data_IF_992456777253
#
_entry.id   IF_992456777253
#
_cell.length_a   1.000
_cell.length_b   1.000
_cell.length_c   1.000
_cell.angle_alpha   90.00
_cell.angle_beta   90.00
_cell.angle_gamma   90.00
#
_symmetry.space_group_name_H-M   'P 1'
#
loop_
_entity.id
_entity.type
_entity.pdbx_description
1 polymer ?
#
# COMPACT_ATOMS: atom_id res chain seq x y z
N UNK A 1 9.93 -6.03 -2.60
CA UNK A 1 10.01 -5.39 -3.79
C UNK A 1 11.50 -4.84 -3.56
N UNK A 2 12.10 -4.88 -4.65
CA UNK A 2 13.52 -4.34 -4.42
C UNK A 2 13.15 -2.83 -5.10
N UNK A 3 13.95 -2.14 -4.76
CA UNK A 3 13.67 -0.60 -5.54
C UNK A 3 15.07 0.22 -5.76
N UNK A 4 15.54 0.53 -7.18
CA UNK A 4 16.38 1.11 -8.04
C UNK A 4 16.73 2.26 -6.99
N UNK A 5 17.93 2.65 -6.99
CA UNK A 5 18.59 3.01 -6.13
C UNK A 5 18.10 4.92 -6.29
N UNK A 6 18.07 4.89 -7.59
CA UNK A 6 17.33 6.40 -7.54
C UNK A 6 15.62 6.80 -7.78
N UNK A 7 14.90 5.85 -7.29
CA UNK A 7 13.86 6.03 -6.33
C UNK A 7 14.00 6.17 -5.40
N UNK A 8 13.04 7.52 -5.10
CA UNK A 8 12.72 8.13 -3.38
C UNK A 8 11.38 8.35 -3.54
N UNK A 9 11.82 8.56 -2.03
CA UNK A 9 10.74 8.85 -1.20
C UNK A 9 9.53 9.98 -2.01
N UNK A 10 10.45 11.17 -2.44
CA UNK A 10 9.55 11.98 -3.19
C UNK A 10 9.47 11.21 -4.93
N UNK A 11 9.32 10.41 -5.26
CA UNK A 11 9.39 9.99 -6.76
C UNK A 11 9.28 8.37 -6.05
N UNK A 12 8.23 7.64 -6.31
CA UNK A 12 7.62 6.32 -5.97
C UNK A 12 6.85 6.13 -7.43
N UNK A 13 7.00 7.04 -8.43
CA UNK A 13 5.93 6.61 -9.67
C UNK A 13 6.65 5.61 -10.94
N UNK A 14 5.91 4.40 -11.06
CA UNK A 14 6.31 3.23 -11.76
C UNK A 14 5.42 2.14 -11.60
N UNK A 15 5.77 1.35 -12.06
CA UNK A 15 5.25 -0.28 -12.53
C UNK A 15 6.18 -1.20 -11.68
N UNK A 16 5.97 -1.79 -10.65
CA UNK A 16 6.44 -2.34 -9.43
C UNK A 16 5.69 -3.71 -9.67
N UNK A 17 6.39 -4.56 -9.95
CA UNK A 17 6.61 -6.33 -9.69
C UNK A 17 6.68 -6.85 -8.82
N UNK A 18 6.27 -7.86 -8.21
CA UNK A 18 6.36 -8.75 -6.84
C UNK A 18 7.25 -9.50 -7.40
N UNK A 19 8.57 -9.69 -6.79
CA UNK A 19 10.15 -10.71 -7.19
C UNK A 19 9.50 -11.46 -5.73
N UNK A 20 8.99 -12.88 -6.12
CA UNK A 20 8.54 -13.92 -5.44
C UNK A 20 9.72 -15.13 -4.75
N UNK A 21 10.98 -14.74 -5.74
CA UNK A 21 12.36 -15.29 -4.90
C UNK A 21 12.83 -14.75 -4.16
N UNK A 22 12.40 -13.19 -3.89
CA UNK A 22 13.28 -12.61 -3.08
C UNK A 22 12.14 -12.17 -1.70
N UNK A 23 11.06 -13.00 -1.74
CA UNK A 23 10.18 -12.96 -1.11
C UNK A 23 9.82 -13.69 0.01
N UNK A 24 9.49 -13.39 1.22
CA UNK A 24 8.18 -14.16 1.76
C UNK A 24 7.38 -14.59 1.74
N UNK A 25 7.05 -15.67 2.47
CA UNK A 25 5.52 -15.90 1.80
C UNK A 25 4.47 -15.38 2.75
N UNK A 26 3.60 -15.45 2.03
CA UNK A 26 2.46 -14.29 2.41
C UNK A 26 1.28 -15.16 3.43
N UNK A 27 1.41 -16.09 3.20
CA UNK A 27 0.33 -17.64 3.60
C UNK A 27 -0.42 -17.23 5.04
N UNK A 28 0.95 -16.93 6.27
CA UNK A 28 0.28 -17.24 7.40
C UNK A 28 -0.83 -15.78 7.67
N UNK A 29 -0.02 -14.49 6.89
CA UNK A 29 -0.90 -13.04 6.79
C UNK A 29 -1.89 -12.84 6.60
N UNK A 30 -2.21 -13.73 5.44
CA UNK A 30 -3.54 -13.90 4.54
C UNK A 30 -4.07 -15.12 5.53
N UNK A 31 -4.06 -16.37 6.26
CA UNK A 31 -4.62 -16.88 6.97
C UNK A 31 -5.39 -15.97 8.30
N UNK A 32 -4.68 -15.21 8.79
CA UNK A 32 -4.91 -14.30 10.02
C UNK A 32 -5.68 -13.19 9.04
N UNK A 33 -5.47 -12.59 8.31
CA UNK A 33 -6.71 -11.48 7.61
C UNK A 33 -8.05 -12.32 7.19
N UNK A 34 -8.12 -14.10 7.79
CA UNK A 34 -9.47 -14.82 7.32
C UNK A 34 -9.84 -15.13 6.30
N UNK A 35 -8.84 -15.12 5.10
CA UNK A 35 -8.98 -15.33 3.74
C UNK A 35 -8.55 -16.95 3.33
N UNK A 36 -10.00 -17.55 2.35
CA UNK A 36 -9.82 -18.79 2.54
C UNK A 36 -8.60 -19.60 2.03
N UNK A 37 -8.58 -20.91 2.27
CA UNK A 37 -7.60 -21.44 1.87
C UNK A 37 -6.94 -21.78 0.49
N UNK A 38 -8.42 -21.73 -0.87
CA UNK A 38 -8.14 -21.51 -1.95
C UNK A 38 -7.74 -20.13 -2.52
N UNK A 39 -8.07 -19.44 -1.85
CA UNK A 39 -7.77 -17.58 -2.22
C UNK A 39 -6.51 -17.33 -2.04
N UNK A 40 -5.64 -17.96 -0.86
CA UNK A 40 -4.79 -17.86 -0.14
C UNK A 40 -3.40 -18.71 -1.00
N UNK A 41 -4.15 -19.45 -1.68
CA UNK A 41 -3.27 -20.61 -2.53
C UNK A 41 -2.91 -20.11 -3.72
N UNK A 42 -4.01 -18.83 -4.21
CA UNK A 42 -4.21 -18.41 -5.67
C UNK A 42 -3.33 -17.52 -5.55
N UNK A 43 -2.88 -16.52 -4.55
CA UNK A 43 -2.28 -14.88 -4.50
C UNK A 43 -1.03 -15.65 -4.46
N UNK A 44 -0.58 -16.69 -3.55
CA UNK A 44 0.71 -17.27 -3.68
C UNK A 44 1.33 -17.63 -4.95
N UNK A 45 0.14 -18.18 -6.07
CA UNK A 45 1.08 -18.05 -7.29
C UNK A 45 0.86 -17.03 -8.68
N UNK A 46 0.00 -16.46 -7.82
CA UNK A 46 -0.42 -14.78 -8.74
C UNK A 46 0.59 -13.78 -9.02
N UNK A 47 0.89 -13.18 -10.53
CA UNK A 47 1.73 -12.30 -10.57
C UNK A 47 0.98 -11.21 -9.83
N UNK A 48 1.65 -10.21 -8.90
CA UNK A 48 1.22 -8.64 -8.13
C UNK A 48 1.95 -7.78 -8.62
N UNK A 49 1.65 -6.79 -9.38
CA UNK A 49 2.07 -5.48 -10.27
C UNK A 49 1.07 -4.34 -9.20
N UNK A 50 2.03 -3.54 -8.70
CA UNK A 50 1.61 -2.37 -8.27
C UNK A 50 2.07 -1.37 -9.09
N UNK A 51 0.94 -0.24 -9.59
CA UNK A 51 0.89 1.17 -10.79
C UNK A 51 1.23 1.96 -9.71
N UNK A 52 1.94 2.87 -9.38
CA UNK A 52 2.37 4.27 -8.17
C UNK A 52 2.10 5.30 -9.19
N UNK A 53 1.20 6.42 -9.02
CA UNK A 53 1.17 7.80 -9.82
C UNK A 53 1.41 8.78 -8.63
N UNK A 54 2.48 9.56 -8.77
CA UNK A 54 2.97 10.42 -7.93
C UNK A 54 2.72 11.70 -8.07
N UNK A 55 2.24 12.51 -7.64
CA UNK A 55 2.24 14.28 -8.62
C UNK A 55 1.83 15.14 -7.48
N UNK A 56 2.33 16.60 -7.33
CA UNK A 56 1.46 17.45 -6.87
C UNK A 56 0.69 18.63 -8.05
N UNK A 57 -0.89 19.03 -7.01
CA UNK A 57 -1.69 19.26 -7.75
C UNK A 57 -1.36 20.56 -7.68
N UNK A 58 -2.70 21.57 -8.16
CA UNK A 58 -2.57 22.84 -8.29
C UNK A 58 -1.73 23.52 -7.11
N UNK A 59 -2.10 22.83 -5.94
CA UNK A 59 -1.99 23.47 -4.50
C UNK A 59 -0.09 23.16 -3.77
N UNK A 60 0.18 22.47 -4.42
CA UNK A 60 1.58 22.11 -4.47
C UNK A 60 1.43 21.05 -2.98
N UNK A 61 0.08 20.41 -3.00
CA UNK A 61 -0.23 18.84 -2.15
C UNK A 61 -0.11 17.66 -2.80
N UNK A 62 0.95 16.93 -2.05
CA UNK A 62 1.69 15.85 -3.39
C UNK A 62 0.26 14.48 -3.12
N UNK A 63 0.39 13.87 -4.08
CA UNK A 63 -0.76 13.03 -4.00
C UNK A 63 0.03 11.73 -4.69
N UNK A 64 -0.05 10.65 -4.01
CA UNK A 64 0.26 9.24 -4.25
C UNK A 64 -0.96 8.18 -4.71
N UNK A 65 -1.01 7.91 -6.04
CA UNK A 65 -1.86 7.11 -6.17
C UNK A 65 -1.68 5.77 -6.29
N UNK A 66 -2.02 4.43 -5.94
CA UNK A 66 -1.47 3.26 -5.94
C UNK A 66 -2.67 2.41 -6.20
N UNK A 67 -2.35 1.79 -7.04
CA UNK A 67 -3.25 0.62 -7.96
C UNK A 67 -2.81 -0.83 -8.09
N UNK A 68 -2.74 -1.58 -6.80
CA UNK A 68 -2.36 -2.96 -7.15
C UNK A 68 -3.36 -3.92 -7.76
N UNK A 69 -2.64 -4.76 -8.93
CA UNK A 69 -3.08 -5.68 -9.60
C UNK A 69 -2.97 -6.76 -9.45
N UNK A 70 -3.51 -7.78 -9.43
CA UNK A 70 -3.36 -9.92 -9.85
C UNK A 70 -3.75 -10.49 -10.81
N UNK A 71 -3.41 -10.87 -11.38
CA UNK A 71 -3.24 -11.37 -12.65
C UNK A 71 -4.32 -10.88 -13.71
N UNK A 72 -3.64 -9.87 -13.67
CA UNK A 72 -4.29 -8.44 -14.89
C UNK A 72 -5.61 -8.26 -14.32
N UNK A 73 -6.29 -8.18 -12.91
CA UNK A 73 -7.42 -8.05 -12.26
C UNK A 73 -7.18 -6.70 -11.41
N UNK A 74 -7.78 -5.56 -11.19
CA UNK A 74 -7.37 -4.81 -10.19
C UNK A 74 -7.85 -5.58 -8.81
N UNK A 75 -7.29 -5.59 -7.70
CA UNK A 75 -7.55 -5.97 -6.69
C UNK A 75 -7.78 -4.90 -5.90
N UNK A 76 -7.33 -3.40 -5.74
CA UNK A 76 -7.51 -2.61 -4.66
C UNK A 76 -6.62 -1.35 -5.11
N UNK A 77 -7.33 -0.04 -5.00
CA UNK A 77 -7.14 1.47 -4.97
C UNK A 77 -6.68 2.03 -3.99
N UNK A 78 -5.86 2.88 -3.59
CA UNK A 78 -5.16 3.16 -2.89
C UNK A 78 -5.04 4.96 -3.06
N UNK A 79 -5.95 6.10 -2.69
CA UNK A 79 -5.53 7.48 -3.07
C UNK A 79 -5.40 8.22 -1.83
N UNK A 80 -4.19 8.81 -1.40
CA UNK A 80 -3.65 9.13 -0.83
C UNK A 80 -3.07 10.49 -0.81
N UNK A 81 -3.85 12.16 -0.04
CA UNK A 81 -3.73 12.92 -0.31
C UNK A 81 -2.62 13.38 1.13
N UNK A 82 -1.18 13.99 0.79
CA UNK A 82 -0.55 14.21 2.16
C UNK A 82 -0.88 15.81 2.45
N UNK A 83 -1.92 16.16 3.14
CA UNK A 83 -2.90 16.95 3.30
C UNK A 83 -3.15 17.45 5.11
N UNK A 84 -3.07 15.61 5.28
CA UNK A 84 -3.79 15.05 7.38
C UNK A 84 -5.13 15.35 7.13
N UNK A 85 -5.67 15.37 6.02
CA UNK A 85 -7.03 15.27 6.36
C UNK A 85 -7.88 13.96 6.03
N UNK A 86 -8.15 13.41 7.01
CA UNK A 86 -8.81 12.14 7.41
C UNK A 86 -9.73 12.16 6.14
N UNK A 87 -10.04 10.94 5.45
CA UNK A 87 -10.65 10.41 4.52
C UNK A 87 -11.32 8.84 4.57
N UNK A 88 -12.52 8.84 4.10
CA UNK A 88 -12.82 7.01 4.35
C UNK A 88 -12.81 6.82 2.77
N UNK A 89 -12.45 5.34 2.60
CA UNK A 89 -12.20 4.45 1.93
C UNK A 89 -12.80 3.23 1.78
N UNK A 90 -13.35 2.80 0.61
CA UNK A 90 -13.96 1.73 0.59
C UNK A 90 -12.55 0.49 0.48
N UNK A 91 -12.59 -0.20 1.16
CA UNK A 91 -11.34 -1.07 0.50
C UNK A 91 -11.72 -2.71 0.28
N UNK A 92 -11.66 -3.10 -0.81
CA UNK A 92 -12.40 -4.29 -1.35
C UNK A 92 -12.20 -5.65 0.29
N UNK A 93 -10.70 -5.34 0.69
CA UNK A 93 -10.40 -6.45 1.77
C UNK A 93 -10.72 -6.05 3.63
N UNK A 94 -10.86 -4.41 3.33
CA UNK A 94 -11.24 -4.41 5.44
C UNK A 94 -12.12 -3.40 5.06
N UNK A 95 -13.27 -3.25 3.86
CA UNK A 95 -14.29 -2.89 4.74
C UNK A 95 -14.26 -1.37 4.53
N UNK A 96 -14.86 -0.43 5.27
CA UNK A 96 -14.56 0.93 5.25
C UNK A 96 -13.39 0.86 6.17
N UNK A 97 -12.70 1.95 5.45
CA UNK A 97 -11.25 2.56 6.12
C UNK A 97 -11.02 4.12 6.64
N UNK A 98 -10.97 4.49 7.21
CA UNK A 98 -10.45 5.90 7.89
C UNK A 98 -9.32 5.87 7.73
N UNK A 99 -8.46 7.17 7.13
CA UNK A 99 -6.82 7.73 7.08
C UNK A 99 -6.19 8.91 6.48
N UNK A 100 -5.57 9.55 7.46
CA UNK A 100 -5.30 10.36 7.11
C UNK A 100 -3.38 10.12 6.16
N UNK A 101 -2.74 11.21 5.66
CA UNK A 101 -1.63 10.99 5.37
C UNK A 101 -0.88 12.04 5.26
N UNK A 102 0.35 12.43 5.31
CA UNK A 102 1.56 13.70 5.25
C UNK A 102 3.12 12.86 5.21
N UNK A 103 3.26 13.90 4.77
CA UNK A 103 5.19 13.87 4.51
C UNK A 103 5.62 14.19 6.12
N UNK A 104 6.38 12.84 6.71
CA UNK A 104 7.16 13.78 7.68
C UNK A 104 8.94 13.67 7.16
N UNK A 105 9.68 14.77 8.29
CA UNK A 105 10.70 15.08 7.60
C UNK A 105 11.51 13.89 8.67
N UNK A 106 12.85 13.61 8.27
CA UNK A 106 13.79 12.65 8.79
C UNK A 106 14.20 13.20 9.84
N UNK A 107 14.22 14.38 10.42
CA UNK A 107 14.60 14.53 11.75
C UNK A 107 13.28 14.38 12.46
N UNK A 108 12.01 14.38 12.12
CA UNK A 108 11.17 13.91 13.45
C UNK A 108 11.29 12.53 14.12
N UNK A 109 10.66 12.56 15.17
CA UNK A 109 10.78 11.01 16.16
C UNK A 109 10.59 10.07 15.53
N UNK A 110 10.82 8.75 15.59
CA UNK A 110 10.63 7.31 15.45
C UNK A 110 9.23 7.90 15.35
N UNK A 111 8.06 6.91 15.09
CA UNK A 111 6.43 6.72 15.08
C UNK A 111 6.24 6.20 16.32
N UNK A 112 5.65 6.92 17.62
CA UNK A 112 5.11 6.23 18.39
C UNK A 112 3.94 5.31 18.40
N UNK A 113 4.15 4.03 18.07
CA UNK A 113 2.88 3.46 18.05
C UNK A 113 2.53 3.09 19.24
N UNK A 114 1.10 4.32 19.27
CA UNK A 114 0.11 4.18 19.51
C UNK A 114 -0.48 2.58 20.30
N UNK A 115 -0.67 1.75 21.75
CA UNK A 115 -1.07 0.73 21.87
C UNK A 115 -2.37 0.75 21.27
N UNK A 116 -2.58 -0.06 20.52
CA UNK A 116 -4.41 0.05 19.86
C UNK A 116 -4.95 -0.56 20.84
N UNK A 117 -5.91 0.38 21.63
CA UNK A 117 -5.93 -0.52 22.88
C UNK A 117 -7.21 -1.65 22.52
N UNK A 118 -7.10 -2.90 22.57
CA UNK A 118 -7.41 -3.90 22.20
C UNK A 118 -8.72 -4.12 23.44
N UNK A 119 -9.79 -3.66 23.29
CA UNK A 119 -10.87 -4.44 24.27
C UNK A 119 -11.68 -5.15 23.60
#
# INVERSE_FOLDING_TARGET
MAAPVDVTIRSLTGRWHLNKALSDSQQDMLLQQGMPFFARKTIAHAAITVDVDQYLDAEQVMHVDSKQSTMGRVASVELRTADWAAREQQNPYFGTISGQCRIVPAASQPAQFEELDVS
#
